data_IF_978653450581
#
_entry.id   IF_978653450581
#
_cell.length_a   1.000
_cell.length_b   1.000
_cell.length_c   1.000
_cell.angle_alpha   90.00
_cell.angle_beta   90.00
_cell.angle_gamma   90.00
#
_symmetry.space_group_name_H-M   'P 1'
#
loop_
_entity.id
_entity.type
_entity.pdbx_description
1 polymer ?
#
# COMPACT_ATOMS: atom_id res chain seq x y z
N UNK A 1 2.13 5.90 21.51
CA UNK A 1 2.26 4.84 20.18
C UNK A 1 1.50 5.47 19.19
N UNK A 2 2.44 5.10 17.85
CA UNK A 2 2.13 5.27 16.92
C UNK A 2 1.01 4.48 16.29
N UNK A 3 -0.36 5.23 15.60
CA UNK A 3 -1.36 3.43 15.26
C UNK A 3 -0.75 3.30 13.85
N UNK A 4 -0.98 1.97 14.10
CA UNK A 4 -0.47 1.46 12.84
C UNK A 4 -0.90 1.18 11.20
N UNK A 5 -0.07 1.07 10.75
CA UNK A 5 -0.61 1.68 9.32
C UNK A 5 -1.92 0.45 8.63
N UNK A 6 -3.13 1.67 8.54
CA UNK A 6 -4.45 0.68 7.86
C UNK A 6 -4.42 1.27 5.82
N UNK A 7 -3.78 2.01 5.52
CA UNK A 7 -3.26 1.88 4.01
C UNK A 7 -1.64 2.28 3.71
N UNK A 8 -1.13 1.34 2.71
CA UNK A 8 -0.10 1.92 2.24
C UNK A 8 -0.76 2.27 0.61
N UNK A 9 0.01 4.00 0.49
CA UNK A 9 -0.02 4.53 -0.98
C UNK A 9 0.95 4.04 -2.10
N UNK A 10 0.44 3.50 -3.00
CA UNK A 10 1.60 3.81 -3.68
C UNK A 10 2.16 4.17 -4.97
N UNK A 11 3.19 4.59 -5.47
CA UNK A 11 4.28 4.71 -6.44
C UNK A 11 4.10 3.57 -7.58
N UNK A 12 4.02 3.42 -8.60
CA UNK A 12 4.23 2.45 -9.55
C UNK A 12 4.89 2.27 -10.24
N UNK A 13 5.13 3.81 -11.03
CA UNK A 13 6.91 3.53 -11.97
C UNK A 13 7.99 3.06 -10.99
N UNK A 14 9.15 2.75 -11.42
CA UNK A 14 10.39 2.23 -10.37
C UNK A 14 10.06 1.40 -9.30
N UNK A 15 8.23 1.29 -8.76
CA UNK A 15 8.21 0.81 -7.34
C UNK A 15 7.71 -0.61 -7.32
N UNK A 16 6.47 -0.57 -8.32
CA UNK A 16 5.46 -1.95 -8.53
C UNK A 16 6.25 -2.59 -9.34
N UNK A 17 6.37 -1.45 -10.83
CA UNK A 17 7.29 -1.94 -11.74
C UNK A 17 8.65 -1.70 -12.04
N UNK A 18 9.63 -2.38 -12.66
CA UNK A 18 10.97 -1.38 -13.16
C UNK A 18 10.32 -0.58 -14.42
N UNK A 19 10.84 0.69 -14.54
CA UNK A 19 10.23 1.47 -16.07
C UNK A 19 8.92 2.26 -15.83
N UNK A 20 8.75 3.09 -16.31
CA UNK A 20 7.87 4.15 -16.73
C UNK A 20 6.51 4.15 -17.82
N UNK A 21 5.62 4.10 -17.07
CA UNK A 21 4.12 3.46 -18.42
C UNK A 21 4.26 5.08 -19.68
N UNK A 22 4.72 5.67 -18.95
CA UNK A 22 4.54 7.11 -20.07
C UNK A 22 5.57 6.88 -21.03
N UNK A 23 6.66 6.65 -20.46
CA UNK A 23 7.96 6.16 -21.78
C UNK A 23 7.62 5.06 -22.43
N UNK A 24 6.88 3.62 -22.02
CA UNK A 24 6.33 2.84 -22.55
C UNK A 24 7.72 2.02 -22.47
N UNK A 25 8.08 2.31 -21.07
CA UNK A 25 9.21 1.37 -20.67
C UNK A 25 9.07 0.17 -19.25
N UNK A 26 7.65 0.37 -19.02
CA UNK A 26 7.63 -0.20 -17.71
C UNK A 26 7.10 -1.60 -18.01
N UNK A 27 8.10 -2.77 -17.10
CA UNK A 27 8.03 -4.26 -17.28
C UNK A 27 6.80 -4.79 -16.94
N UNK A 28 7.07 -6.33 -16.09
CA UNK A 28 6.13 -6.33 -15.36
C UNK A 28 6.42 -6.45 -14.14
N UNK A 29 5.62 -6.18 -13.01
CA UNK A 29 5.67 -6.16 -11.68
C UNK A 29 6.36 -7.15 -11.40
N UNK A 30 7.47 -6.45 -10.47
CA UNK A 30 8.41 -6.79 -9.39
C UNK A 30 8.04 -7.52 -8.59
N UNK A 31 8.39 -9.34 -8.50
CA UNK A 31 8.24 -10.36 -7.59
C UNK A 31 8.11 -9.60 -6.14
N UNK A 32 8.71 -9.10 -5.73
CA UNK A 32 9.01 -8.55 -4.21
C UNK A 32 7.74 -7.74 -3.91
N UNK A 33 7.56 -6.82 -4.73
CA UNK A 33 6.29 -5.81 -4.69
C UNK A 33 5.19 -6.75 -4.61
N UNK A 34 4.70 -7.46 -5.35
CA UNK A 34 3.55 -8.32 -5.52
C UNK A 34 3.48 -9.29 -4.17
N UNK A 35 4.36 -10.03 -3.97
CA UNK A 35 4.68 -10.36 -2.24
C UNK A 35 3.76 -9.30 -0.94
N UNK A 36 4.82 -8.38 -1.27
CA UNK A 36 4.52 -7.40 -0.16
C UNK A 36 2.74 -6.89 -0.35
N UNK A 37 2.20 -6.27 -1.33
CA UNK A 37 0.74 -6.05 -1.64
C UNK A 37 -0.28 -7.90 -0.82
N UNK A 38 -0.02 -8.71 -1.21
CA UNK A 38 -0.64 -9.58 -1.23
C UNK A 38 -0.52 -10.08 0.45
N UNK A 39 1.09 -9.95 1.42
CA UNK A 39 1.09 -10.20 2.68
C UNK A 39 0.73 -9.25 3.54
N UNK A 40 -0.07 -7.69 2.80
CA UNK A 40 -0.12 -6.74 3.42
C UNK A 40 -1.83 -6.60 3.69
N UNK A 41 -2.15 -6.99 2.47
CA UNK A 41 -3.80 -7.28 1.76
C UNK A 41 -4.08 -8.58 3.21
N UNK A 42 -3.60 -9.35 3.30
CA UNK A 42 -3.74 -10.28 4.23
C UNK A 42 -3.99 -10.14 5.68
N UNK A 43 -3.24 -8.91 6.01
CA UNK A 43 -3.12 -8.50 7.21
C UNK A 43 -4.17 -7.31 7.48
N UNK A 44 -4.95 -7.05 6.25
CA UNK A 44 -6.20 -6.07 6.17
C UNK A 44 -5.50 -4.50 6.08
N UNK A 45 -4.44 -4.49 5.64
CA UNK A 45 -4.00 -3.60 5.17
C UNK A 45 -4.19 -3.44 3.65
N UNK A 46 -4.98 -1.73 3.59
CA UNK A 46 -5.80 -1.46 1.96
C UNK A 46 -5.11 -0.83 1.40
N UNK A 47 -4.80 -1.10 -0.20
CA UNK A 47 -3.88 -0.17 -0.75
C UNK A 47 -4.34 0.74 -1.82
N UNK A 48 -3.55 1.64 -2.01
CA UNK A 48 -3.93 2.71 -3.01
C UNK A 48 -3.07 3.19 -3.94
N UNK A 49 -3.38 3.64 -4.88
CA UNK A 49 -2.31 4.52 -6.18
C UNK A 49 -2.11 6.35 -5.81
N UNK A 50 -0.64 6.56 -5.69
CA UNK A 50 -0.91 7.60 -6.21
C UNK A 50 0.56 8.34 -7.64
N UNK A 51 -0.15 8.03 -8.54
CA UNK A 51 1.22 7.62 -9.16
C UNK A 51 1.01 9.37 -10.29
N UNK A 52 2.05 9.53 -11.09
CA UNK A 52 2.24 10.47 -11.83
C UNK A 52 2.15 9.98 -13.02
N UNK A 53 1.57 10.80 -14.01
CA UNK A 53 1.28 10.46 -15.52
C UNK A 53 0.07 10.58 -16.08
N UNK A 54 0.13 10.02 -17.43
CA UNK A 54 -1.49 9.68 -18.14
C UNK A 54 -2.56 8.58 -17.45
N UNK A 55 -3.50 8.97 -16.30
CA UNK A 55 -4.90 8.46 -15.70
C UNK A 55 -5.04 7.01 -16.71
N UNK A 56 -5.03 7.23 -18.11
CA UNK A 56 -5.76 6.35 -18.74
C UNK A 56 -4.36 4.94 -19.43
N UNK A 57 -3.67 5.74 -20.07
CA UNK A 57 -2.12 4.74 -19.98
C UNK A 57 -2.03 3.72 -18.65
N UNK A 58 -1.91 4.01 -17.61
CA UNK A 58 -1.48 3.65 -16.35
C UNK A 58 -2.13 3.04 -16.05
N UNK A 59 -3.90 3.54 -15.84
CA UNK A 59 -5.36 2.41 -15.90
C UNK A 59 -5.02 1.29 -16.62
N UNK A 60 -4.90 1.25 -17.78
CA UNK A 60 -4.49 0.07 -18.85
C UNK A 60 -3.55 -0.86 -18.43
N UNK A 61 -2.47 -0.14 -18.20
CA UNK A 61 -1.27 -0.93 -17.61
C UNK A 61 -1.91 -1.99 -16.10
N UNK A 62 -2.35 -1.29 -15.26
CA UNK A 62 -2.98 -2.06 -14.45
C UNK A 62 -3.72 -2.94 -14.48
N UNK A 63 -5.04 -2.74 -15.49
CA UNK A 63 -5.91 -3.71 -15.35
C UNK A 63 -5.09 -4.87 -16.37
N UNK A 64 -3.99 -4.39 -17.35
CA UNK A 64 -2.88 -5.54 -18.18
C UNK A 64 -2.51 -6.68 -17.04
N UNK A 65 -2.37 -6.12 -15.63
CA UNK A 65 -1.62 -6.71 -14.81
C UNK A 65 -2.36 -7.76 -13.96
N UNK A 66 -3.75 -7.02 -14.17
CA UNK A 66 -5.09 -7.90 -13.35
C UNK A 66 -4.92 -7.33 -11.64
N UNK A 67 -3.96 -5.66 -11.98
CA UNK A 67 -3.75 -5.57 -10.46
C UNK A 67 -4.40 -4.59 -9.79
N UNK A 68 -5.95 -3.95 -10.70
CA UNK A 68 -6.46 -2.54 -10.47
C UNK A 68 -7.22 -3.20 -9.23
N UNK A 69 -8.02 -4.34 -9.17
CA UNK A 69 -8.69 -4.63 -8.05
C UNK A 69 -8.16 -4.76 -6.43
N UNK A 70 -6.88 -4.70 -6.64
CA UNK A 70 -5.59 -4.84 -5.29
C UNK A 70 -6.30 -3.24 -4.49
N UNK A 71 -6.23 -2.31 -5.25
CA UNK A 71 -6.11 -1.14 -5.13
C UNK A 71 -7.53 -0.31 -4.70
N UNK A 72 -8.01 0.02 -3.69
CA UNK A 72 -8.88 0.77 -3.35
C UNK A 72 -9.16 1.92 -3.36
N UNK A 73 -7.90 2.52 -3.91
CA UNK A 73 -8.37 4.15 -4.27
C UNK A 73 -7.05 4.16 -5.21
N UNK A 74 -7.39 5.32 -6.74
CA UNK A 74 -6.41 5.70 -7.81
C UNK A 74 -6.17 6.40 -7.74
N UNK A 75 -5.19 7.61 -7.51
CA UNK A 75 -5.22 9.44 -8.31
C UNK A 75 -3.76 8.85 -8.95
N UNK A 76 -4.18 9.43 -10.06
CA UNK A 76 -3.31 9.42 -11.22
C UNK A 76 -3.12 10.99 -11.48
N UNK A 77 -1.80 11.91 -11.80
CA UNK A 77 -2.21 12.85 -12.25
C UNK A 77 -0.86 13.36 -12.31
N UNK A 78 -0.61 14.62 -12.74
CA UNK A 78 0.59 15.45 -12.78
C UNK A 78 0.58 16.67 -10.97
N UNK A 79 -0.49 16.40 -10.30
CA UNK A 79 -0.29 16.82 -9.22
C UNK A 79 0.77 16.85 -8.05
N UNK A 80 0.60 17.55 -7.04
CA UNK A 80 1.49 17.22 -5.51
C UNK A 80 0.55 15.40 -5.18
N UNK A 81 1.84 14.71 -4.76
CA UNK A 81 1.60 13.50 -3.92
C UNK A 81 1.10 13.67 -2.88
N UNK A 82 1.29 14.81 -2.08
CA UNK A 82 0.47 14.96 -0.45
C UNK A 82 -1.05 14.87 -1.14
N UNK A 83 -1.59 16.11 -1.77
CA UNK A 83 -2.60 16.46 -1.98
C UNK A 83 -3.33 14.83 -3.02
N UNK A 84 -3.02 14.07 -3.15
CA UNK A 84 -3.31 12.71 -3.75
C UNK A 84 -3.80 12.10 -2.40
N UNK A 85 -2.63 12.11 -1.82
CA UNK A 85 -2.60 10.84 -0.50
C UNK A 85 -3.76 11.38 0.21
N UNK A 86 -4.03 13.14 0.40
CA UNK A 86 -5.14 13.67 1.57
C UNK A 86 -5.84 13.06 0.57
N UNK A 87 -6.46 13.64 -0.55
CA UNK A 87 -7.63 12.82 -1.38
C UNK A 87 -8.30 11.03 -1.17
N UNK A 88 -7.15 10.89 -1.24
CA UNK A 88 -7.45 9.14 -1.05
C UNK A 88 -7.62 8.53 0.26
N UNK A 89 -6.62 9.17 1.59
CA UNK A 89 -7.71 9.36 3.04
C UNK A 89 -8.81 9.79 2.97
N UNK A 90 -9.48 10.68 2.32
CA UNK A 90 -10.83 10.94 2.60
C UNK A 90 -11.78 9.79 2.06
N UNK A 91 -11.54 9.45 0.51
CA UNK A 91 -12.01 8.28 0.16
C UNK A 91 -12.02 7.08 0.91
N UNK A 92 -11.50 6.64 1.27
CA UNK A 92 -11.14 6.05 2.36
C UNK A 92 -11.85 5.54 3.45
N UNK A 93 -12.20 7.28 4.31
CA UNK A 93 -12.77 7.62 5.14
C UNK A 93 -10.73 7.06 6.46
N UNK A 94 -9.50 7.67 6.03
CA UNK A 94 -9.06 7.36 7.01
C UNK A 94 -7.80 8.41 7.46
N UNK A 95 -7.99 8.17 8.64
CA UNK A 95 -7.48 9.69 9.26
C UNK A 95 -5.46 9.26 8.52
N UNK A 96 -4.89 10.36 8.28
CA UNK A 96 -3.75 10.50 7.58
C UNK A 96 -2.93 9.68 8.38
N UNK A 97 -2.62 9.39 9.92
CA UNK A 97 -1.82 8.81 11.05
C UNK A 97 -1.61 7.50 10.44
N UNK A 98 -2.84 6.99 9.55
CA UNK A 98 -2.84 5.38 9.35
C UNK A 98 -2.37 5.48 7.95
N UNK A 99 -2.14 6.54 7.43
CA UNK A 99 -1.34 6.37 5.81
C UNK A 99 -0.15 6.23 6.09
N UNK A 100 0.33 5.12 5.16
CA UNK A 100 2.02 5.37 4.56
C UNK A 100 1.94 5.39 2.98
N UNK A 101 3.22 5.88 2.64
CA UNK A 101 3.25 6.36 0.81
C UNK A 101 5.23 5.57 0.54
N UNK A 102 4.99 5.06 -0.19
CA UNK A 102 5.88 4.06 -0.93
C UNK A 102 6.16 4.55 -2.47
N UNK A 103 7.75 4.99 -2.39
CA UNK A 103 7.98 5.70 -3.78
C UNK A 103 9.84 5.55 -3.73
N UNK A 104 9.93 5.40 -4.97
CA UNK A 104 11.15 5.45 -5.74
C UNK A 104 12.17 6.52 -5.56
N UNK A 105 11.24 7.71 -5.70
CA UNK A 105 11.65 8.79 -6.08
C UNK A 105 12.55 9.51 -4.57
N UNK A 106 13.42 10.00 -4.06
CA UNK A 106 13.62 10.56 -3.23
C UNK A 106 12.97 12.06 -2.81
N UNK A 107 12.72 13.04 -4.08
CA UNK A 107 11.74 14.25 -3.96
C UNK A 107 10.82 14.15 -3.52
N UNK A 108 9.94 13.47 -4.16
CA UNK A 108 8.47 12.55 -3.95
C UNK A 108 8.06 12.47 -2.32
N UNK A 109 8.82 11.21 -1.92
CA UNK A 109 9.44 11.06 -0.38
C UNK A 109 9.02 12.63 0.26
N UNK A 110 10.31 13.28 0.03
CA UNK A 110 10.61 14.56 0.89
C UNK A 110 9.37 15.77 0.61
N UNK A 111 8.61 15.97 -0.66
CA UNK A 111 7.82 16.56 -0.79
C UNK A 111 6.24 16.27 0.01
N UNK A 112 6.01 14.82 0.38
CA UNK A 112 4.64 13.89 1.23
C UNK A 112 5.59 14.34 2.44
N UNK A 113 6.62 13.65 2.98
CA UNK A 113 6.83 13.81 4.19
C UNK A 113 6.91 15.30 5.05
N UNK A 114 7.35 16.70 4.15
CA UNK A 114 7.33 17.95 4.40
C UNK A 114 5.65 18.25 4.94
N UNK A 115 4.81 17.83 3.49
CA UNK A 115 3.76 18.49 3.80
C UNK A 115 2.90 17.95 4.38
N UNK A 116 3.07 16.31 4.89
CA UNK A 116 2.45 15.22 5.53
C UNK A 116 3.06 14.83 6.46
N UNK A 117 3.69 15.07 7.75
CA UNK A 117 4.61 14.59 8.71
C UNK A 117 4.02 13.25 9.00
N UNK A 118 2.81 13.39 9.44
CA UNK A 118 2.32 11.99 10.37
C UNK A 118 2.77 10.82 9.19
N UNK A 119 2.25 11.22 7.68
CA UNK A 119 2.53 9.70 6.64
C UNK A 119 3.33 9.15 6.77
N UNK A 120 3.48 7.83 7.23
CA UNK A 120 5.19 7.37 7.11
C UNK A 120 5.34 6.89 5.19
N UNK A 121 6.81 7.76 5.72
CA UNK A 121 7.53 7.50 4.08
C UNK A 121 8.46 6.46 3.80
N UNK A 122 8.25 5.28 2.81
CA UNK A 122 9.34 4.35 1.92
C UNK A 122 9.94 4.08 1.21
N UNK A 123 11.35 4.02 0.77
CA UNK A 123 11.94 4.25 -0.21
C UNK A 123 11.47 2.84 -1.13
N UNK A 124 11.32 2.69 -2.14
CA UNK A 124 10.90 1.77 -3.16
C UNK A 124 11.58 0.27 -2.95
N UNK A 125 13.01 0.53 -2.89
CA UNK A 125 13.92 -0.59 -2.48
C UNK A 125 13.89 -1.23 -1.32
N UNK A 126 12.76 -0.80 -0.37
CA UNK A 126 12.75 -1.37 1.23
C UNK A 126 11.71 -2.60 0.80
N UNK A 127 10.87 -2.38 -0.40
CA UNK A 127 9.28 -3.02 -0.68
C UNK A 127 9.13 -4.45 0.16
N UNK A 128 10.00 -5.24 -0.10
CA UNK A 128 10.52 -6.53 0.81
C UNK A 128 9.96 -6.42 2.30
N UNK A 129 10.85 -5.68 2.80
CA UNK A 129 11.22 -5.21 4.29
C UNK A 129 9.74 -4.67 4.91
N UNK A 130 8.84 -4.14 4.33
CA UNK A 130 7.58 -3.62 4.57
C UNK A 130 6.86 -4.52 5.53
N UNK A 131 6.75 -5.72 5.31
CA UNK A 131 5.45 -6.41 5.96
C UNK A 131 6.28 -7.22 7.15
N UNK A 132 7.97 -6.82 7.11
CA UNK A 132 8.68 -7.18 8.53
C UNK A 132 8.56 -5.74 9.26
N UNK A 133 8.33 -4.90 9.24
CA UNK A 133 8.08 -3.47 10.10
C UNK A 133 6.96 -3.51 11.17
N UNK A 134 7.21 -2.49 12.27
CA UNK A 134 6.15 -2.77 13.57
C UNK A 134 4.96 -2.18 13.35
N UNK A 135 5.01 -1.74 11.94
CA UNK A 135 4.08 -0.49 11.78
C UNK A 135 2.83 -1.05 10.66
N UNK A 136 3.40 -2.43 10.17
CA UNK A 136 2.27 -3.41 9.57
C UNK A 136 1.97 -4.52 10.10
N UNK A 137 2.09 -4.75 11.44
CA UNK A 137 1.25 -5.67 12.29
C UNK A 137 0.46 -4.67 12.70
N UNK A 138 -0.78 -5.93 11.84
CA UNK A 138 -1.83 -5.18 12.80
C UNK A 138 -2.59 -7.04 13.85
N UNK A 139 -2.93 -6.97 14.79
CA UNK A 139 -3.38 -7.76 15.36
C UNK A 139 -4.49 -8.57 14.25
N UNK A 140 -4.17 -10.00 14.09
CA UNK A 140 -6.05 -10.77 13.46
C UNK A 140 -6.83 -10.34 14.92
N UNK A 141 -7.54 -9.49 14.66
CA UNK A 141 -8.90 -9.61 15.05
C UNK A 141 -9.13 -9.63 16.22
N UNK A 142 -9.31 -8.42 17.03
CA UNK A 142 -10.03 -8.45 18.36
C UNK A 142 -11.63 -9.03 18.73
N UNK A 143 -11.49 -10.32 17.38
CA UNK A 143 -13.14 -10.66 17.42
C UNK A 143 -12.95 -11.76 18.45
N UNK A 144 -14.24 -12.12 19.13
CA UNK A 144 -14.18 -13.38 19.73
C UNK A 144 -13.59 -14.44 19.11
N UNK A 145 -12.73 -15.57 19.51
CA UNK A 145 -11.89 -16.68 18.98
C UNK A 145 -13.21 -17.62 18.64
N UNK A 146 -13.57 -18.13 17.38
CA UNK A 146 -14.40 -18.79 17.30
C UNK A 146 -14.61 -19.93 17.76
N UNK A 147 -15.84 -20.35 18.67
CA UNK A 147 -16.22 -21.35 19.57
C UNK A 147 -15.86 -22.78 18.84
N UNK A 148 -14.93 -23.52 19.14
CA UNK A 148 -14.62 -24.32 18.88
C UNK A 148 -16.25 -25.10 18.52
N UNK A 149 -15.76 -25.98 17.11
CA UNK A 149 -17.18 -27.01 17.01
C UNK A 149 -17.92 -27.83 18.24
N UNK A 150 -18.71 -28.13 18.76
CA UNK A 150 -19.02 -29.40 19.52
C UNK A 150 -18.37 -30.36 19.28
N UNK A 151 -17.33 -30.86 20.53
CA UNK A 151 -16.49 -31.83 20.42
C UNK A 151 -15.13 -32.13 20.38
N UNK A 152 -15.12 -30.51 20.08
CA UNK A 152 -13.40 -30.56 20.54
C UNK A 152 -12.97 -29.83 21.44
N UNK A 153 -12.82 -30.88 22.30
CA UNK A 153 -11.86 -30.45 23.55
C UNK A 153 -10.77 -30.09 22.97
N UNK A 154 -9.70 -28.89 24.05
CA UNK A 154 -8.40 -28.54 23.88
C UNK A 154 -8.20 -29.50 24.71
N UNK A 155 -7.22 -30.57 24.19
CA UNK A 155 -6.12 -30.87 24.87
C UNK A 155 -4.78 -30.47 25.69
N UNK A 156 -4.79 -30.08 26.69
CA UNK A 156 -4.09 -28.99 27.44
C UNK A 156 -2.70 -29.79 27.07
N UNK A 157 -1.33 -28.69 26.51
CA UNK A 157 -0.60 -29.36 26.09
C UNK A 157 0.39 -29.29 27.47
N UNK A 158 0.87 -30.32 27.85
CA UNK A 158 1.95 -29.85 29.36
C UNK A 158 3.12 -29.30 28.93
#
# INVERSE_FOLDING_TARGET
>A
MRPAVRCLVWELDETLWDGVVHDGTSAAPRPPALRTLTMLSDRGVLHAVAARGDRARTMRTLYRHGLHDMFSAVEIGWGRKSAAIVRIAGTLGLGLEGMAFIDAEPVERAEVSRALPMVRCYAARNVDMLPLLPDFRHDLRSGPMPTPPLGFARVPAF
#
